data_IF_546112172497
#
_entry.id   IF_546112172497
#
_cell.length_a   1.000
_cell.length_b   1.000
_cell.length_c   1.000
_cell.angle_alpha   90.00
_cell.angle_beta   90.00
_cell.angle_gamma   90.00
#
_symmetry.space_group_name_H-M   'P 1'
#
loop_
_entity.id
_entity.type
_entity.pdbx_description
1 polymer ?
#
# COMPACT_ATOMS: atom_id res chain seq x y z
N UNK A 1 -15.26 14.74 -0.79
CA UNK A 1 -15.22 13.42 -0.04
C UNK A 1 -13.77 12.97 -0.90
N UNK A 2 -12.69 12.67 0.09
CA UNK A 2 -11.54 12.07 -0.38
C UNK A 2 -11.67 10.32 -0.31
N UNK A 3 -10.80 10.02 -1.51
CA UNK A 3 -10.31 8.21 -1.54
C UNK A 3 -8.94 8.08 -1.79
N UNK A 4 -8.80 7.62 -0.21
CA UNK A 4 -6.75 6.95 -0.44
C UNK A 4 -6.57 5.89 -1.08
N UNK A 5 -5.82 5.67 -2.13
CA UNK A 5 -5.26 4.74 -2.46
C UNK A 5 -4.01 4.63 -1.98
N UNK A 6 -3.75 3.64 -1.70
CA UNK A 6 -2.44 2.97 -1.10
C UNK A 6 -1.85 1.71 -1.59
N UNK A 7 -0.58 1.71 -2.48
CA UNK A 7 0.16 0.59 -3.47
C UNK A 7 1.50 0.33 -3.04
N UNK A 8 1.49 -0.90 -2.37
CA UNK A 8 2.85 -1.25 -2.40
C UNK A 8 3.05 -2.32 -3.39
N UNK A 9 4.06 -2.21 -4.17
CA UNK A 9 4.30 -2.38 -4.94
C UNK A 9 5.86 -3.36 -5.00
N UNK A 10 5.28 -4.56 -6.07
CA UNK A 10 6.46 -5.41 -5.46
C UNK A 10 6.74 -5.55 -7.24
N UNK A 11 8.47 -5.94 -7.72
CA UNK A 11 9.03 -5.87 -8.95
C UNK A 11 9.12 -7.71 -9.15
N UNK A 12 9.24 -8.64 -7.99
CA UNK A 12 8.90 -9.91 -8.09
C UNK A 12 8.00 -9.97 -6.43
N UNK A 13 7.44 -11.31 -6.52
CA UNK A 13 6.42 -11.43 -5.12
C UNK A 13 4.79 -10.61 -5.17
N UNK A 14 4.38 -9.95 -4.60
CA UNK A 14 3.52 -9.48 -4.25
C UNK A 14 3.12 -8.03 -3.58
N UNK A 15 1.90 -7.27 -5.08
CA UNK A 15 1.48 -6.16 -5.04
C UNK A 15 0.31 -6.12 -4.52
N UNK A 16 0.28 -5.07 -3.88
CA UNK A 16 -0.99 -5.29 -2.85
C UNK A 16 -1.63 -3.50 -2.85
N UNK A 17 -2.90 -3.41 -3.59
CA UNK A 17 -3.53 -1.96 -3.42
C UNK A 17 -4.79 -1.83 -2.49
N UNK A 18 -5.31 -0.98 -2.39
CA UNK A 18 -6.29 -0.48 -1.20
C UNK A 18 -6.60 0.53 -1.57
N UNK A 19 -8.13 0.79 -1.60
CA UNK A 19 -9.11 2.05 -1.74
C UNK A 19 -9.38 2.40 0.03
N UNK A 20 -9.47 3.66 0.42
CA UNK A 20 -10.05 4.15 1.71
C UNK A 20 -10.95 5.21 1.10
N UNK A 21 -11.59 4.88 2.06
CA UNK A 21 -13.31 6.01 2.25
C UNK A 21 -13.14 5.94 3.42
N UNK A 22 -13.00 7.41 3.99
CA UNK A 22 -13.33 7.66 5.31
C UNK A 22 -12.42 7.15 6.36
N UNK A 23 -11.46 6.71 5.79
CA UNK A 23 -10.33 5.84 6.59
C UNK A 23 -10.44 4.51 6.99
N UNK A 24 -12.00 3.99 5.80
CA UNK A 24 -11.76 2.59 5.64
C UNK A 24 -11.73 1.89 4.23
N UNK A 25 -11.34 0.81 4.15
CA UNK A 25 -11.13 -0.31 3.29
C UNK A 25 -12.54 -0.22 2.87
N UNK A 26 -12.65 0.23 1.60
CA UNK A 26 -13.96 -0.22 0.50
C UNK A 26 -13.71 -1.14 0.14
N UNK A 27 -11.73 -1.36 -0.48
CA UNK A 27 -11.81 -2.29 -1.91
C UNK A 27 -10.02 -2.59 -1.57
N UNK A 28 -10.19 -3.55 -2.15
CA UNK A 28 -8.44 -4.04 -1.65
C UNK A 28 -8.36 -5.60 -2.82
N UNK A 29 -7.40 -5.60 -3.32
CA UNK A 29 -7.22 -6.36 -4.51
C UNK A 29 -5.33 -6.72 -4.16
N UNK A 30 -4.58 -7.50 -4.50
CA UNK A 30 -3.40 -8.18 -4.29
C UNK A 30 -2.96 -9.14 -5.81
N UNK A 31 -1.59 -8.81 -6.11
CA UNK A 31 -1.28 -10.08 -7.44
C UNK A 31 0.21 -10.58 -6.44
N UNK A 32 0.50 -11.90 -6.65
CA UNK A 32 1.33 -12.76 -7.04
C UNK A 32 2.08 -13.01 -8.34
N UNK A 33 3.06 -12.52 -8.55
CA UNK A 33 4.00 -12.90 -9.83
C UNK A 33 5.37 -12.23 -9.68
N UNK A 34 6.24 -13.34 -10.65
CA UNK A 34 8.19 -13.16 -10.59
C UNK A 34 7.89 -11.87 -12.43
N UNK A 35 7.55 -11.01 -12.20
CA UNK A 35 7.75 -10.07 -13.08
C UNK A 35 7.35 -8.65 -13.06
N UNK A 36 8.11 -7.57 -13.14
CA UNK A 36 7.53 -6.04 -12.53
C UNK A 36 6.53 -6.08 -14.21
N UNK A 37 7.00 -6.49 -15.30
CA UNK A 37 5.73 -5.98 -15.91
C UNK A 37 4.23 -6.01 -15.70
N UNK A 38 4.13 -7.26 -15.12
CA UNK A 38 2.88 -8.01 -14.64
C UNK A 38 2.39 -7.17 -13.28
N UNK A 39 3.53 -6.58 -12.71
CA UNK A 39 3.28 -6.15 -11.42
C UNK A 39 2.63 -4.77 -12.20
N UNK A 40 3.03 -3.99 -12.77
CA UNK A 40 3.18 -3.09 -13.58
C UNK A 40 1.34 -3.01 -14.28
N UNK A 41 1.45 -3.73 -14.84
CA UNK A 41 -0.08 -3.97 -15.97
C UNK A 41 -1.16 -4.31 -14.93
N UNK A 42 -0.74 -4.96 -13.71
CA UNK A 42 -2.18 -4.83 -12.69
C UNK A 42 -2.20 -3.22 -12.28
N UNK A 43 -1.55 -3.06 -11.61
CA UNK A 43 -1.38 -1.38 -11.15
C UNK A 43 -2.07 -0.66 -12.28
N UNK A 44 -1.81 -0.65 -13.25
CA UNK A 44 -2.40 0.03 -14.29
C UNK A 44 -4.21 -0.24 -14.51
N UNK A 45 -3.97 -1.48 -14.59
CA UNK A 45 -5.08 -2.12 -15.04
C UNK A 45 -6.46 -1.77 -13.72
N UNK A 46 -6.30 -1.73 -12.35
CA UNK A 46 -6.76 -1.50 -11.33
C UNK A 46 -7.39 0.15 -11.66
N UNK A 47 -7.01 1.24 -12.05
CA UNK A 47 -6.97 2.12 -11.80
C UNK A 47 -8.25 3.01 -12.57
N UNK A 48 -8.87 2.12 -13.77
CA UNK A 48 -10.15 2.36 -14.22
C UNK A 48 -10.88 2.07 -12.79
N UNK A 49 -10.74 1.19 -12.57
CA UNK A 49 -12.26 0.53 -11.46
C UNK A 49 -11.91 1.14 -10.26
N UNK A 50 -10.59 1.86 -9.91
CA UNK A 50 -10.69 3.42 -8.93
C UNK A 50 -11.32 4.18 -9.24
N UNK A 51 -10.96 5.08 -10.54
CA UNK A 51 -11.39 6.21 -11.20
C UNK A 51 -12.68 6.09 -11.12
N UNK A 52 -13.05 4.89 -12.21
CA UNK A 52 -14.75 5.01 -12.79
C UNK A 52 -15.51 4.16 -12.28
N UNK A 53 -15.35 3.68 -11.21
CA UNK A 53 -16.04 3.36 -10.27
C UNK A 53 -17.56 4.43 -10.07
N UNK A 54 -17.31 5.36 -9.76
CA UNK A 54 -18.08 6.22 -8.80
C UNK A 54 -18.58 7.36 -10.22
N UNK A 55 -20.08 7.05 -10.09
CA UNK A 55 -20.60 8.16 -10.85
C UNK A 55 -20.52 9.67 -11.07
N UNK A 56 -20.03 10.13 -9.51
CA UNK A 56 -19.32 11.62 -9.97
C UNK A 56 -17.71 11.58 -9.79
N UNK A 57 -16.90 10.63 -10.12
CA UNK A 57 -15.44 10.68 -10.46
C UNK A 57 -14.50 11.82 -10.35
N UNK A 58 -15.58 12.46 -11.62
CA UNK A 58 -14.57 13.90 -11.49
C UNK A 58 -14.64 15.12 -10.39
N UNK A 59 -15.51 14.45 -9.46
CA UNK A 59 -15.68 15.90 -8.11
C UNK A 59 -15.25 14.86 -6.87
N UNK A 60 -14.52 13.55 -7.53
CA UNK A 60 -13.95 12.93 -5.88
C UNK A 60 -12.13 13.52 -5.97
N UNK A 61 -11.52 13.56 -4.75
CA UNK A 61 -10.58 13.85 -4.62
C UNK A 61 -9.82 12.57 -4.21
N UNK A 62 -9.15 12.22 -5.33
CA UNK A 62 -8.09 11.37 -5.13
C UNK A 62 -6.71 11.12 -5.02
N UNK A 63 -6.42 10.68 -3.39
CA UNK A 63 -4.78 10.45 -2.99
C UNK A 63 -3.97 9.02 -3.54
N UNK A 64 -3.34 9.43 -4.63
CA UNK A 64 -2.49 8.20 -5.08
C UNK A 64 -1.06 8.36 -3.50
N UNK A 65 -0.95 7.11 -2.95
CA UNK A 65 0.57 7.37 -1.93
C UNK A 65 1.01 5.70 -2.34
N UNK A 66 1.80 5.62 -3.02
CA UNK A 66 2.61 4.34 -3.49
C UNK A 66 4.09 3.79 -2.96
N UNK A 67 4.62 2.94 -2.26
CA UNK A 67 5.48 3.10 -1.58
C UNK A 67 6.71 3.34 -2.50
N UNK A 68 7.76 3.77 -1.96
CA UNK A 68 9.33 3.64 -3.26
C UNK A 68 10.28 2.84 -2.43
N UNK A 69 9.72 1.83 -2.93
CA UNK A 69 10.82 0.27 -2.43
C UNK A 69 12.12 0.36 -3.32
N UNK A 70 12.54 1.75 -3.45
CA UNK A 70 14.51 1.45 -3.82
C UNK A 70 15.11 1.86 -2.47
N UNK A 71 14.98 2.24 -1.38
CA UNK A 71 15.62 2.52 -0.16
C UNK A 71 15.96 1.06 0.71
N UNK A 72 15.01 -0.07 0.50
CA UNK A 72 15.25 -1.53 1.16
C UNK A 72 15.92 -2.30 0.17
N UNK A 73 16.25 -2.21 -0.97
CA UNK A 73 16.76 -3.42 -1.86
C UNK A 73 18.37 -3.33 -1.37
N UNK A 74 18.83 -4.08 -0.38
CA UNK A 74 20.36 -4.12 -0.01
C UNK A 74 20.78 -4.82 -1.48
N UNK A 75 20.86 -5.32 -2.38
CA UNK A 75 20.71 -6.18 -3.57
C UNK A 75 21.80 -5.15 -4.58
N UNK A 76 22.84 -5.47 -4.95
CA UNK A 76 23.21 -5.00 -6.21
C UNK A 76 23.24 -6.48 -7.08
N UNK A 77 21.83 -6.11 -7.33
CA UNK A 77 21.12 -7.57 -8.66
C UNK A 77 20.15 -6.84 -9.42
N UNK A 78 19.87 -7.54 -10.75
CA UNK A 78 18.41 -7.81 -11.35
C UNK A 78 17.48 -7.29 -10.80
N UNK A 79 17.16 -7.29 -9.23
CA UNK A 79 15.61 -7.65 -8.67
C UNK A 79 15.34 -5.85 -8.52
N UNK A 80 16.82 -5.01 -8.44
CA UNK A 80 17.01 -3.29 -7.97
C UNK A 80 16.63 -2.97 -9.29
N UNK A 81 17.33 -3.27 -10.50
CA UNK A 81 16.86 -3.18 -11.99
C UNK A 81 15.46 -3.29 -12.41
N UNK A 82 14.85 -4.39 -11.96
CA UNK A 82 13.30 -4.48 -12.53
C UNK A 82 12.33 -3.59 -11.32
N UNK A 83 12.82 -3.05 -10.16
CA UNK A 83 11.98 -2.12 -9.41
C UNK A 83 12.38 -0.71 -9.73
N UNK A 84 13.16 -0.66 -10.48
CA UNK A 84 13.70 0.65 -10.44
C UNK A 84 12.64 1.21 -11.87
N UNK A 85 12.58 -0.02 -12.81
CA UNK A 85 11.88 -0.37 -14.15
C UNK A 85 10.35 -0.01 -13.84
N UNK A 86 9.59 -0.56 -12.72
CA UNK A 86 8.75 -0.62 -12.30
C UNK A 86 8.32 0.25 -11.77
N UNK A 87 9.39 1.49 -10.99
CA UNK A 87 8.69 2.50 -10.28
C UNK A 87 8.92 3.67 -11.62
N UNK A 88 9.44 3.61 -12.34
CA UNK A 88 9.61 4.48 -13.42
C UNK A 88 8.98 4.33 -14.39
N UNK A 89 8.64 3.30 -15.17
CA UNK A 89 7.42 3.00 -15.49
C UNK A 89 6.07 3.32 -15.13
N UNK A 90 6.03 3.16 -14.02
CA UNK A 90 4.42 3.76 -13.33
C UNK A 90 4.44 5.16 -13.62
N UNK A 91 5.54 5.77 -12.90
CA UNK A 91 5.70 7.31 -12.69
C UNK A 91 5.00 7.94 -13.97
N UNK A 92 5.83 7.41 -15.00
CA UNK A 92 5.68 7.66 -16.73
C UNK A 92 3.82 7.53 -17.06
N UNK A 93 3.53 7.00 -17.03
CA UNK A 93 2.53 5.94 -16.77
C UNK A 93 1.34 7.28 -16.24
N UNK A 94 0.97 7.17 -14.75
CA UNK A 94 1.28 7.92 -13.74
C UNK A 94 0.52 9.67 -14.26
N UNK A 95 1.90 10.46 -14.56
CA UNK A 95 1.80 11.47 -15.22
C UNK A 95 1.62 11.56 -16.70
N UNK A 96 1.64 10.59 -17.34
CA UNK A 96 0.23 10.79 -18.70
C UNK A 96 -1.23 10.78 -18.60
N UNK A 97 -1.35 9.83 -17.47
CA UNK A 97 -2.64 10.01 -16.91
C UNK A 97 -3.28 11.05 -16.13
N UNK A 98 -2.11 12.13 -15.87
CA UNK A 98 -2.45 13.70 -15.18
C UNK A 98 -2.79 13.08 -13.66
N UNK A 99 -2.46 11.89 -13.36
CA UNK A 99 -2.75 11.41 -11.73
C UNK A 99 -1.60 11.90 -10.80
N UNK A 100 -1.93 12.90 -9.96
CA UNK A 100 -1.38 13.16 -8.78
C UNK A 100 -1.24 12.11 -7.96
N UNK A 101 -0.15 11.72 -7.66
CA UNK A 101 -0.14 10.54 -6.43
C UNK A 101 1.88 11.16 -5.69
N UNK A 102 1.65 10.54 -4.79
CA UNK A 102 2.97 10.77 -3.87
C UNK A 102 3.72 9.51 -3.49
N UNK A 103 4.83 9.62 -3.54
CA UNK A 103 5.99 8.56 -2.96
C UNK A 103 6.10 8.48 -1.57
N UNK A 104 5.70 7.78 -1.16
CA UNK A 104 5.88 7.13 0.53
C UNK A 104 7.01 5.95 0.60
N UNK A 105 7.76 6.76 1.33
CA UNK A 105 9.00 5.92 2.11
C UNK A 105 8.89 4.83 2.64
N UNK A 106 9.70 3.90 2.92
CA UNK A 106 9.67 2.51 3.17
C UNK A 106 9.56 2.46 4.69
N UNK A 107 10.36 3.66 5.31
CA UNK A 107 10.72 4.14 6.77
C UNK A 107 8.93 4.38 7.69
N UNK A 108 8.24 4.89 6.81
CA UNK A 108 7.02 5.43 7.32
C UNK A 108 5.86 3.68 7.40
N UNK A 109 5.69 3.09 6.89
CA UNK A 109 5.39 1.69 7.22
C UNK A 109 6.53 0.88 7.68
N UNK A 110 7.84 0.46 8.08
CA UNK A 110 8.63 -0.33 8.44
C UNK A 110 8.68 0.73 9.71
N UNK A 111 8.16 1.98 10.56
CA UNK A 111 8.37 2.51 11.61
C UNK A 111 7.14 1.64 12.76
N UNK A 112 5.81 1.84 11.75
CA UNK A 112 4.97 1.80 12.79
C UNK A 112 4.61 0.17 12.77
N UNK A 113 5.43 -0.88 11.51
CA UNK A 113 5.53 -2.37 11.96
C UNK A 113 6.46 -2.66 13.44
N UNK A 114 7.66 -2.12 13.35
CA UNK A 114 8.75 -1.91 14.66
C UNK A 114 7.76 -1.19 15.44
N UNK A 115 7.12 -0.60 15.19
CA UNK A 115 6.47 -0.29 16.83
C UNK A 115 5.71 -0.90 17.87
N UNK A 116 4.68 -1.54 16.57
CA UNK A 116 3.70 -2.63 17.09
C UNK A 116 3.90 -3.67 17.65
N UNK A 117 4.91 -4.15 16.74
CA UNK A 117 5.42 -5.72 16.58
C UNK A 117 6.02 -5.58 18.00
N UNK A 118 6.91 -5.02 18.18
CA UNK A 118 8.11 -5.30 19.50
C UNK A 118 7.08 -4.30 20.50
N UNK A 119 6.41 -3.64 21.03
CA UNK A 119 5.73 -3.05 21.86
C UNK A 119 4.43 -4.50 22.36
N UNK A 120 4.03 -4.87 21.50
CA UNK A 120 2.94 -6.23 21.85
C UNK A 120 3.68 -7.49 22.57
N UNK A 121 4.55 -7.41 22.15
CA UNK A 121 5.77 -9.02 23.24
C UNK A 121 5.22 -8.90 24.39
N UNK A 122 5.67 -7.64 25.25
CA UNK A 122 4.98 -6.86 26.62
C UNK A 122 3.62 -7.86 27.01
N UNK A 123 3.07 -7.79 25.69
CA UNK A 123 0.89 -7.87 26.43
C UNK A 123 0.23 -8.70 25.17
N UNK A 124 0.59 -10.09 25.69
CA UNK A 124 0.41 -10.90 25.01
C UNK A 124 -1.45 -10.78 24.58
N UNK A 125 -2.03 -10.25 25.65
CA UNK A 125 -3.86 -10.30 25.27
C UNK A 125 -4.04 -9.26 24.75
N UNK A 126 -3.39 -8.11 24.32
CA UNK A 126 -3.44 -7.02 23.98
C UNK A 126 -3.87 -7.26 22.54
N UNK A 127 -4.71 -6.76 21.79
CA UNK A 127 -5.16 -5.84 20.54
C UNK A 127 -4.61 -4.80 19.97
N UNK A 128 -3.40 -4.39 19.68
CA UNK A 128 -2.99 -3.01 19.05
C UNK A 128 -3.20 -2.61 18.23
N UNK A 129 -3.82 -1.36 18.16
CA UNK A 129 -4.85 -0.26 17.14
C UNK A 129 -3.59 0.30 16.37
N UNK A 130 -4.11 0.35 15.40
CA UNK A 130 -3.12 1.52 14.45
C UNK A 130 -4.08 2.75 14.65
N UNK A 131 -3.26 3.89 14.97
CA UNK A 131 -3.55 5.00 15.73
C UNK A 131 -4.18 5.86 14.39
N UNK A 132 -4.00 5.66 13.14
CA UNK A 132 -4.59 6.35 11.49
C UNK A 132 -5.46 5.23 11.32
N UNK A 133 -6.18 4.17 11.60
CA UNK A 133 -7.06 3.48 11.27
C UNK A 133 -7.45 2.19 12.20
N UNK A 134 -8.11 2.79 12.94
CA UNK A 134 -8.47 1.67 14.06
C UNK A 134 -8.67 0.07 13.98
N UNK A 135 -9.21 -0.14 12.63
CA UNK A 135 -9.44 -1.60 11.94
C UNK A 135 -8.75 -2.01 12.17
N UNK A 136 -7.02 -1.19 11.53
CA UNK A 136 -6.39 -2.36 11.25
C UNK A 136 -5.47 -2.54 12.56
N UNK A 137 -5.26 -3.65 13.02
CA UNK A 137 -4.99 -4.42 14.40
C UNK A 137 -3.62 -5.43 14.83
N UNK A 138 -3.11 -5.61 15.63
CA UNK A 138 -1.73 -6.57 15.78
C UNK A 138 -2.60 -7.08 16.95
N UNK A 139 -1.65 -8.63 16.90
CA UNK A 139 -2.28 -9.76 17.75
C UNK A 139 -0.45 -10.29 17.32
N UNK A 140 -0.04 -10.01 18.91
CA UNK A 140 1.27 -11.04 19.68
C UNK A 140 1.35 -12.33 18.71
N UNK A 141 2.42 -12.95 17.77
CA UNK A 141 2.20 -14.61 17.56
C UNK A 141 0.98 -14.68 16.42
N UNK A 142 -0.40 -14.00 16.26
CA UNK A 142 -1.16 -13.97 15.64
C UNK A 142 -1.09 -13.06 14.17
N UNK A 143 -0.40 -12.14 14.02
CA UNK A 143 -0.41 -10.90 12.55
C UNK A 143 -0.80 -10.16 12.70
N UNK A 144 -1.42 -9.69 11.86
CA UNK A 144 -2.27 -8.20 11.45
C UNK A 144 -3.41 -8.83 11.07
N UNK A 145 -4.47 -7.78 11.46
CA UNK A 145 -5.77 -8.05 10.94
C UNK A 145 -6.53 -6.80 10.63
N UNK A 146 -7.63 -6.88 9.65
CA UNK A 146 -8.12 -5.44 9.56
C UNK A 146 -10.00 -6.20 9.96
N UNK A 147 -10.65 -5.21 10.20
CA UNK A 147 -11.75 -5.85 10.48
C UNK A 147 -12.56 -6.92 11.40
N UNK A 148 -11.01 -7.50 11.97
CA UNK A 148 -11.16 -8.72 12.40
C UNK A 148 -10.77 -9.54 11.55
N UNK A 149 -10.58 -9.51 10.11
CA UNK A 149 -10.00 -10.64 9.29
C UNK A 149 -8.77 -10.53 9.14
N UNK A 150 -7.62 -11.57 8.94
CA UNK A 150 -6.78 -11.77 9.08
C UNK A 150 -5.81 -11.52 7.55
N UNK A 151 -4.99 -10.80 7.52
CA UNK A 151 -4.40 -9.67 6.33
C UNK A 151 -2.93 -10.15 6.33
N UNK A 152 -2.64 -10.57 4.92
CA UNK A 152 -1.30 -10.26 4.74
C UNK A 152 -0.48 -9.14 4.90
N UNK A 153 1.03 -9.34 5.21
CA UNK A 153 1.70 -7.83 5.20
C UNK A 153 1.54 -6.39 4.24
N UNK A 154 1.60 -7.12 2.91
CA UNK A 154 1.64 -6.82 1.69
C UNK A 154 0.38 -5.64 1.64
N UNK A 155 -1.12 -6.02 2.37
CA UNK A 155 -2.21 -5.91 2.77
C UNK A 155 -2.03 -4.67 3.76
N UNK A 156 -1.38 -4.61 4.90
CA UNK A 156 -1.14 -4.07 5.54
C UNK A 156 -0.56 -2.81 5.58
N UNK A 157 0.80 -3.01 4.39
CA UNK A 157 1.81 -2.21 3.98
C UNK A 157 0.79 -0.76 3.22
N UNK A 158 -0.21 -1.55 2.32
CA UNK A 158 -0.87 -0.89 1.27
C UNK A 158 -1.73 0.02 2.27
N UNK A 159 -2.83 -0.60 3.12
CA UNK A 159 -3.48 0.06 4.53
C UNK A 159 -2.76 1.50 5.10
N UNK A 160 -1.59 1.39 5.72
CA UNK A 160 -0.52 2.09 6.03
C UNK A 160 -0.39 3.49 5.11
N UNK A 161 0.30 2.93 4.13
CA UNK A 161 0.52 3.44 3.02
C UNK A 161 -0.50 4.39 2.43
N UNK A 162 -1.49 3.72 2.53
CA UNK A 162 -2.96 4.81 2.05
C UNK A 162 -3.17 5.98 3.07
N UNK A 163 -2.99 5.66 4.40
CA UNK A 163 -3.07 6.09 5.67
C UNK A 163 -2.11 7.38 5.46
N UNK A 164 -0.81 7.44 4.70
CA UNK A 164 -0.09 8.47 4.83
C UNK A 164 -0.46 9.39 4.14
N UNK A 165 -0.02 10.34 5.70
CA UNK A 165 -0.34 11.93 5.51
C UNK A 165 1.13 12.95 5.74
N UNK A 166 1.26 13.61 4.81
CA UNK A 166 2.46 14.58 4.13
C UNK A 166 2.35 15.59 5.56
N UNK A 167 3.06 15.37 6.52
CA UNK A 167 3.43 16.54 7.60
C UNK A 167 4.16 17.84 7.00
#
# INVERSE_FOLDING_TARGET
MAIKIGIDPSDTGTTAIVALENNKVIWKIKIIYASWLKHLEFIIDAFPEFVFRYENWYEMNYEFNIENCLPTNANASKDRDDLLRLLGALENKLNDLQINFNWVSPRYTKSVVKNMENLSKYNDSCVWKYDKDTNLTYQYGKGWFYNNEKISNHLRDAIIIANYERI
#
